data_IF_361115315870
#
_entry.id   IF_361115315870
#
_cell.length_a   1.000
_cell.length_b   1.000
_cell.length_c   1.000
_cell.angle_alpha   90.00
_cell.angle_beta   90.00
_cell.angle_gamma   90.00
#
_symmetry.space_group_name_H-M   'P 1'
#
loop_
_entity.id
_entity.type
_entity.pdbx_description
1 polymer ?
#
# COMPACT_ATOMS: atom_id res chain seq x y z
N UNK A 1 -40.96 1.48 91.27
CA UNK A 1 -42.32 2.21 90.89
C UNK A 1 -41.48 2.66 89.11
N UNK A 2 -42.22 2.10 88.18
CA UNK A 2 -41.96 2.14 86.76
C UNK A 2 -41.27 3.60 86.25
N UNK A 3 -39.82 3.57 85.64
CA UNK A 3 -39.71 4.07 84.21
C UNK A 3 -38.65 4.16 83.62
N UNK A 4 -38.23 3.41 82.44
CA UNK A 4 -38.31 3.75 80.73
C UNK A 4 -36.85 4.45 80.79
N UNK A 5 -35.69 3.37 80.03
CA UNK A 5 -34.90 4.69 79.56
C UNK A 5 -34.42 3.48 77.89
N UNK A 6 -34.37 4.57 77.08
CA UNK A 6 -35.04 3.85 75.61
C UNK A 6 -33.31 3.46 75.06
N UNK A 7 -33.69 2.04 74.58
CA UNK A 7 -32.67 2.18 73.80
C UNK A 7 -32.42 2.96 72.37
N UNK A 8 -31.09 3.72 72.13
CA UNK A 8 -30.67 4.23 71.06
C UNK A 8 -29.64 2.98 69.96
N UNK A 9 -30.27 2.26 69.15
CA UNK A 9 -29.19 1.76 68.13
C UNK A 9 -28.23 2.75 66.94
N UNK A 10 -26.83 2.76 67.60
CA UNK A 10 -26.23 3.30 66.21
C UNK A 10 -26.17 2.50 65.36
N UNK A 11 -26.81 2.80 64.19
CA UNK A 11 -26.50 2.30 62.80
C UNK A 11 -24.78 2.62 62.01
N UNK A 12 -23.96 2.23 61.84
CA UNK A 12 -22.68 2.25 60.85
C UNK A 12 -23.13 2.07 59.50
N UNK A 13 -23.39 3.20 59.13
CA UNK A 13 -23.09 3.45 57.46
C UNK A 13 -21.78 2.89 56.95
N UNK A 14 -21.80 2.05 56.48
CA UNK A 14 -20.09 1.53 55.79
C UNK A 14 -20.63 1.78 54.34
N UNK A 15 -20.12 3.21 53.61
CA UNK A 15 -20.00 3.80 52.76
C UNK A 15 -19.23 2.90 51.71
N UNK A 16 -19.46 1.90 51.08
CA UNK A 16 -18.44 1.41 49.66
C UNK A 16 -18.37 2.23 48.85
N UNK A 17 -16.60 3.10 48.58
CA UNK A 17 -16.46 4.31 47.88
C UNK A 17 -16.57 2.94 46.49
N UNK A 18 -17.33 3.35 45.73
CA UNK A 18 -17.19 2.27 44.25
C UNK A 18 -16.38 3.43 43.23
N UNK A 19 -14.73 3.01 43.00
CA UNK A 19 -14.20 3.77 42.62
C UNK A 19 -14.25 3.27 41.17
N UNK A 20 -15.63 4.53 39.95
CA UNK A 20 -15.47 4.54 38.55
C UNK A 20 -14.26 3.68 38.03
N UNK A 21 -14.04 2.67 37.13
CA UNK A 21 -13.15 1.76 36.47
C UNK A 21 -13.33 2.39 34.90
N UNK A 22 -12.50 3.80 34.82
CA UNK A 22 -12.74 4.03 33.48
C UNK A 22 -12.14 3.44 32.71
N UNK A 23 -13.01 2.73 31.78
CA UNK A 23 -12.50 1.52 30.18
C UNK A 23 -11.43 2.34 29.88
N UNK A 24 -9.81 1.64 29.87
CA UNK A 24 -8.85 1.59 29.21
C UNK A 24 -9.04 1.61 27.57
N UNK A 25 -9.17 2.98 27.00
CA UNK A 25 -8.86 3.03 25.70
C UNK A 25 -7.37 1.95 25.41
N UNK A 26 -7.30 0.72 24.64
CA UNK A 26 -6.56 0.15 23.65
C UNK A 26 -6.12 0.69 22.88
N UNK A 27 -5.06 1.74 23.33
CA UNK A 27 -4.48 2.34 22.27
C UNK A 27 -4.01 1.40 20.98
N UNK A 28 -4.55 1.64 19.59
CA UNK A 28 -4.61 1.21 18.47
C UNK A 28 -2.81 1.33 18.21
N UNK A 29 -2.33 -0.07 18.50
CA UNK A 29 -0.74 0.38 17.45
C UNK A 29 -0.72 0.61 16.52
N UNK A 30 0.21 1.58 15.68
CA UNK A 30 0.23 1.98 14.39
C UNK A 30 0.59 0.65 13.36
N UNK A 31 -0.08 0.50 12.41
CA UNK A 31 0.15 -0.82 11.49
C UNK A 31 2.13 -0.18 11.30
N UNK A 32 2.58 -1.71 11.35
CA UNK A 32 4.05 -1.77 11.11
C UNK A 32 4.10 -2.54 9.72
N UNK A 33 4.75 -1.87 8.86
CA UNK A 33 5.45 -2.72 7.38
C UNK A 33 6.19 -3.61 7.74
N UNK A 34 5.50 -4.55 6.68
CA UNK A 34 6.63 -6.17 6.15
C UNK A 34 7.09 -5.81 5.22
N UNK A 35 6.77 -4.71 4.29
CA UNK A 35 7.83 -4.26 3.15
C UNK A 35 8.90 -3.47 3.29
N UNK A 36 8.76 -2.18 3.93
CA UNK A 36 9.85 -1.24 4.46
C UNK A 36 10.75 -2.06 5.20
N UNK A 37 12.09 -1.73 4.81
CA UNK A 37 13.32 -2.69 5.55
C UNK A 37 13.51 -1.55 7.20
N UNK A 38 13.31 -2.27 7.79
CA UNK A 38 13.67 -1.66 9.50
C UNK A 38 14.98 -1.59 9.51
N UNK A 39 15.73 -0.68 8.44
CA UNK A 39 16.74 -0.24 9.31
C UNK A 39 17.11 -0.18 10.92
N UNK A 40 17.68 -0.93 11.40
CA UNK A 40 17.70 -0.22 12.78
C UNK A 40 18.37 1.20 13.28
N UNK A 41 17.17 1.78 12.73
CA UNK A 41 17.81 3.64 13.85
C UNK A 41 16.82 3.58 14.99
N UNK A 42 16.47 2.58 15.76
CA UNK A 42 15.89 2.75 16.90
C UNK A 42 17.12 2.38 17.63
N UNK A 43 17.78 3.52 18.15
CA UNK A 43 18.96 3.12 19.01
C UNK A 43 18.54 2.30 20.81
N UNK A 44 17.24 1.84 20.75
CA UNK A 44 17.03 1.12 21.96
C UNK A 44 16.24 -0.07 21.86
N UNK A 45 16.09 -0.47 20.71
CA UNK A 45 15.24 -1.31 19.85
C UNK A 45 15.92 -2.87 20.68
N UNK A 46 15.26 -3.76 21.92
CA UNK A 46 15.58 -4.82 22.22
C UNK A 46 14.95 -5.72 21.17
N UNK A 47 15.41 -6.16 20.62
CA UNK A 47 15.22 -8.18 20.14
C UNK A 47 14.82 -8.82 21.16
N UNK A 48 13.38 -8.78 21.43
CA UNK A 48 12.58 -9.95 22.11
C UNK A 48 12.84 -11.35 21.12
N UNK A 49 13.85 -12.08 21.34
CA UNK A 49 13.92 -13.34 20.87
C UNK A 49 12.66 -14.73 21.50
N UNK A 50 11.76 -14.70 21.21
CA UNK A 50 10.69 -15.48 21.83
C UNK A 50 11.41 -16.88 21.89
N UNK A 51 12.45 -17.12 22.86
CA UNK A 51 12.96 -18.53 23.09
C UNK A 51 11.72 -19.25 23.66
N UNK A 52 11.22 -20.51 22.72
CA UNK A 52 10.33 -21.58 22.77
C UNK A 52 10.66 -22.05 24.74
N UNK A 53 10.71 -22.21 25.61
CA UNK A 53 10.63 -22.54 27.38
C UNK A 53 9.03 -22.97 26.82
N UNK A 54 9.53 -24.08 26.83
CA UNK A 54 8.17 -25.40 26.76
C UNK A 54 7.19 -25.17 27.89
N UNK A 55 6.01 -25.13 26.71
CA UNK A 55 4.21 -25.40 27.78
C UNK A 55 4.08 -24.19 27.87
N UNK A 56 3.79 -23.31 26.41
CA UNK A 56 2.66 -22.77 26.06
C UNK A 56 3.15 -22.00 24.69
N UNK A 57 2.13 -23.16 23.83
CA UNK A 57 2.06 -22.90 22.44
C UNK A 57 0.95 -22.47 22.52
N UNK A 58 0.00 -20.86 22.15
CA UNK A 58 -1.51 -20.80 22.22
C UNK A 58 -1.56 -21.54 20.64
N UNK A 59 -2.78 -21.62 21.06
CA UNK A 59 -3.14 -22.66 19.27
C UNK A 59 -3.45 -21.49 18.19
N UNK A 60 -2.05 -21.17 17.67
CA UNK A 60 -2.21 -20.15 17.06
C UNK A 60 -2.61 -21.25 15.11
N UNK A 61 -3.94 -21.52 15.55
CA UNK A 61 -4.72 -21.78 14.42
C UNK A 61 -4.86 -20.97 13.12
N UNK A 62 -3.81 -21.82 12.25
CA UNK A 62 -3.66 -20.82 11.03
C UNK A 62 -5.02 -20.50 10.33
N UNK A 63 -5.20 -19.04 10.84
CA UNK A 63 -6.55 -18.40 9.95
C UNK A 63 -6.75 -19.09 9.26
N UNK A 64 -7.52 -20.10 9.10
CA UNK A 64 -8.24 -20.69 8.17
C UNK A 64 -8.10 -20.14 6.60
N UNK A 65 -7.15 -21.14 5.95
CA UNK A 65 -6.52 -20.76 4.97
C UNK A 65 -7.35 -19.47 4.09
N UNK A 66 -7.20 -18.65 3.96
CA UNK A 66 -7.55 -17.59 3.52
C UNK A 66 -6.75 -17.41 2.34
N UNK A 67 -8.08 -17.49 0.63
CA UNK A 67 -7.20 -17.49 -0.47
C UNK A 67 -6.11 -16.61 -0.22
N UNK A 68 -4.74 -16.91 -0.69
CA UNK A 68 -3.65 -16.10 -0.68
C UNK A 68 -3.59 -14.84 -1.92
N UNK A 69 -4.44 -15.21 -2.64
CA UNK A 69 -4.48 -14.60 -3.65
C UNK A 69 -4.96 -13.56 -4.33
N UNK A 70 -3.98 -12.46 -4.42
CA UNK A 70 -4.48 -11.38 -5.10
C UNK A 70 -4.45 -10.94 -6.27
N UNK A 71 -5.92 -11.00 -7.01
CA UNK A 71 -5.97 -10.49 -8.44
C UNK A 71 -5.80 -8.76 -8.56
N UNK A 72 -5.17 -8.71 -9.68
CA UNK A 72 -4.60 -7.45 -10.03
C UNK A 72 -5.13 -7.23 -11.36
N UNK A 73 -6.25 -6.42 -11.94
CA UNK A 73 -6.58 -5.99 -12.90
C UNK A 73 -5.95 -4.84 -13.94
N UNK A 74 -5.50 -4.94 -15.31
CA UNK A 74 -5.28 -3.76 -15.69
C UNK A 74 -6.80 -2.77 -16.35
N UNK A 75 -6.85 -1.70 -15.98
CA UNK A 75 -8.26 -1.06 -16.02
C UNK A 75 -7.26 -0.26 -17.80
N UNK A 76 -6.32 0.55 -17.69
CA UNK A 76 -5.79 1.28 -18.77
C UNK A 76 -5.56 2.10 -18.13
N UNK A 77 -4.22 2.52 -18.92
CA UNK A 77 -3.20 3.96 -18.71
C UNK A 77 -2.62 3.71 -17.50
N UNK A 78 -3.05 4.38 -16.41
CA UNK A 78 -1.88 4.14 -15.31
C UNK A 78 -3.36 3.25 -14.09
N UNK A 79 -4.38 2.91 -14.46
CA UNK A 79 -5.21 2.63 -13.53
C UNK A 79 -4.89 0.71 -13.64
N UNK A 80 -4.61 0.57 -12.46
CA UNK A 80 -5.08 -0.65 -11.90
C UNK A 80 -6.38 -1.10 -10.87
N UNK A 81 -6.70 -2.43 -10.49
CA UNK A 81 -7.65 -2.75 -10.11
C UNK A 81 -6.63 -3.96 -9.41
N UNK A 82 -6.87 -3.59 -7.13
CA UNK A 82 -6.42 -4.82 -6.97
C UNK A 82 -7.53 -5.34 -6.15
N UNK A 83 -8.25 -6.65 -6.11
CA UNK A 83 -8.94 -6.98 -5.16
C UNK A 83 -8.00 -8.17 -4.22
N UNK A 84 -8.26 -7.73 -3.18
CA UNK A 84 -7.38 -8.79 -1.63
C UNK A 84 -8.81 -9.80 -1.51
N UNK A 85 -7.89 -10.78 -0.57
CA UNK A 85 -9.12 -12.10 -0.20
C UNK A 85 -9.80 -11.89 0.47
N UNK A 86 -9.58 -10.65 1.72
CA UNK A 86 -10.76 -10.39 2.20
C UNK A 86 -12.17 -9.48 1.36
N UNK A 87 -12.05 -9.35 0.15
CA UNK A 87 -12.40 -8.61 -0.82
C UNK A 87 -12.52 -7.16 -0.97
N UNK A 88 -10.89 -6.51 -0.58
CA UNK A 88 -10.92 -5.21 -0.46
C UNK A 88 -11.03 -4.73 -1.75
N UNK A 89 -11.14 -3.59 -2.51
CA UNK A 89 -10.94 -3.19 -4.11
C UNK A 89 -10.40 -2.04 -3.75
N UNK A 90 -9.03 -1.65 -4.50
CA UNK A 90 -8.37 -0.51 -4.47
C UNK A 90 -7.66 -0.59 -5.95
N UNK A 91 -8.41 1.16 -6.15
CA UNK A 91 -7.99 1.74 -7.62
C UNK A 91 -6.92 2.60 -7.93
N UNK A 92 -5.76 2.10 -8.85
CA UNK A 92 -4.64 3.02 -8.61
C UNK A 92 -5.08 4.27 -9.78
N UNK A 93 -4.38 5.38 -9.78
CA UNK A 93 -4.47 6.82 -10.26
C UNK A 93 -5.92 6.95 -11.02
N UNK A 94 -6.62 6.65 -9.47
CA UNK A 94 -8.41 7.05 -10.05
C UNK A 94 -8.62 8.25 -11.07
N UNK A 95 -8.96 8.33 -12.10
CA UNK A 95 -9.28 9.41 -12.78
C UNK A 95 -10.96 9.07 -12.70
N UNK A 96 -11.35 8.30 -12.87
CA UNK A 96 -12.76 7.78 -13.12
C UNK A 96 -12.90 8.05 -15.14
N UNK A 97 -11.97 8.01 -15.72
CA UNK A 97 -11.48 7.37 -16.65
C UNK A 97 -11.69 5.84 -16.92
N UNK A 98 -10.58 5.67 -16.75
CA UNK A 98 -9.95 3.83 -16.19
C UNK A 98 -10.76 3.60 -15.47
N UNK A 99 -12.05 2.85 -14.86
CA UNK A 99 -12.67 2.53 -14.03
C UNK A 99 -13.35 1.30 -13.13
N UNK A 100 -13.13 0.60 -12.38
CA UNK A 100 -13.93 -1.23 -12.17
C UNK A 100 -15.38 -0.75 -12.55
N UNK A 101 -16.17 -1.90 -12.96
CA UNK A 101 -17.35 -2.02 -13.04
C UNK A 101 -18.15 -1.10 -11.93
N UNK A 102 -17.66 -1.38 -10.62
CA UNK A 102 -18.47 -1.16 -9.57
C UNK A 102 -17.24 -0.07 -8.54
N UNK A 103 -17.56 1.01 -8.00
CA UNK A 103 -16.48 2.11 -7.41
C UNK A 103 -15.52 1.13 -6.36
N UNK A 104 -14.11 1.44 -6.56
CA UNK A 104 -13.73 0.77 -5.38
C UNK A 104 -13.68 1.38 -3.74
N UNK A 105 -13.55 0.74 -3.04
CA UNK A 105 -13.42 0.77 -1.52
C UNK A 105 -12.07 2.15 -1.55
N UNK A 106 -11.09 2.01 -2.07
CA UNK A 106 -9.57 2.61 -2.32
C UNK A 106 -9.79 3.39 -3.35
N UNK A 107 -9.20 4.49 -3.49
CA UNK A 107 -8.87 5.27 -4.63
C UNK A 107 -7.51 5.68 -4.54
N UNK A 108 -6.38 5.26 -5.40
CA UNK A 108 -5.23 6.57 -5.11
C UNK A 108 -4.97 7.14 -6.33
N UNK A 109 -4.59 8.56 -6.20
CA UNK A 109 -4.68 9.71 -6.93
C UNK A 109 -2.86 10.05 -7.00
N UNK A 110 -2.41 10.04 -8.96
CA UNK A 110 -1.48 11.11 -8.83
C UNK A 110 -1.63 12.56 -9.13
N UNK A 111 -0.94 13.55 -9.04
CA UNK A 111 -1.40 15.00 -9.41
C UNK A 111 -0.98 15.18 -10.65
N UNK A 112 -0.45 13.82 -11.64
CA UNK A 112 0.42 14.33 -13.06
C UNK A 112 -0.79 15.50 -14.27
N UNK A 113 -2.04 14.75 -14.42
CA UNK A 113 -3.20 15.26 -14.92
C UNK A 113 -3.89 14.12 -14.82
N UNK A 114 -4.95 15.05 -15.40
CA UNK A 114 -6.60 14.69 -15.35
C UNK A 114 -6.93 13.21 -15.75
N UNK A 115 -6.13 12.04 -16.73
CA UNK A 115 -5.67 10.67 -16.49
C UNK A 115 -5.50 9.80 -15.66
N UNK A 116 -5.02 10.72 -14.26
CA UNK A 116 -4.12 10.12 -13.13
C UNK A 116 -5.41 10.55 -11.74
N UNK A 117 -6.11 11.81 -11.77
CA UNK A 117 -7.11 11.98 -10.86
C UNK A 117 -8.04 13.03 -11.16
N UNK A 118 -9.32 12.37 -10.36
CA UNK A 118 -10.04 13.82 -10.04
C UNK A 118 -10.43 14.85 -8.88
N UNK A 119 -10.82 15.73 -8.80
CA UNK A 119 -10.92 16.40 -7.71
C UNK A 119 -12.63 16.17 -7.15
N UNK A 120 -13.47 15.42 -8.03
CA UNK A 120 -14.59 15.03 -7.39
C UNK A 120 -14.93 13.34 -7.88
N UNK A 121 -14.04 13.03 -6.71
CA UNK A 121 -14.42 11.73 -6.45
C UNK A 121 -15.94 11.47 -6.34
N UNK A 122 -16.26 10.14 -6.73
CA UNK A 122 -17.66 10.13 -6.19
C UNK A 122 -17.96 9.24 -4.57
N UNK A 123 -18.63 10.11 -3.97
CA UNK A 123 -18.81 9.98 -2.85
C UNK A 123 -19.22 8.47 -2.13
N UNK A 124 -18.95 7.32 -3.07
CA UNK A 124 -19.02 5.86 -2.70
C UNK A 124 -17.99 5.50 -2.34
N UNK A 125 -16.68 6.21 -2.86
CA UNK A 125 -14.69 6.09 -2.61
C UNK A 125 -14.99 6.17 -0.91
N UNK A 126 -14.39 5.47 -0.57
CA UNK A 126 -14.42 5.65 0.94
C UNK A 126 -13.10 6.49 1.54
N UNK A 127 -12.41 5.80 0.62
CA UNK A 127 -10.79 6.43 0.98
C UNK A 127 -10.02 6.50 -0.56
N UNK A 128 -9.81 8.01 -0.33
CA UNK A 128 -9.15 8.65 -1.69
C UNK A 128 -8.24 9.46 -1.02
N UNK A 129 -7.12 9.09 -1.53
CA UNK A 129 -5.50 8.91 -1.16
C UNK A 129 -4.79 9.62 -2.20
N UNK A 130 -4.79 10.92 -2.30
CA UNK A 130 -3.96 11.88 -3.07
C UNK A 130 -2.45 11.22 -2.78
N UNK A 131 -1.97 11.65 -3.98
CA UNK A 131 -0.28 11.25 -3.96
C UNK A 131 0.75 12.71 -3.37
N UNK A 132 -0.18 13.64 -3.74
CA UNK A 132 0.37 15.04 -3.12
C UNK A 132 -0.23 15.65 -1.82
N UNK A 133 0.20 16.04 -1.32
CA UNK A 133 -0.39 17.04 -0.09
C UNK A 133 -1.35 18.08 -0.06
N UNK A 134 -2.46 18.35 0.05
CA UNK A 134 -3.41 19.45 -0.44
C UNK A 134 -2.92 21.13 0.20
N UNK A 135 -2.12 21.05 1.58
CA UNK A 135 -1.75 22.10 2.28
C UNK A 135 -0.27 22.47 2.08
N UNK A 136 0.53 22.09 0.77
CA UNK A 136 1.97 21.86 0.67
C UNK A 136 2.97 21.29 1.62
N UNK A 137 2.53 19.97 1.94
CA UNK A 137 3.30 19.47 2.53
C UNK A 137 3.80 17.77 1.86
N UNK A 138 4.55 17.02 2.06
CA UNK A 138 4.41 15.62 1.24
C UNK A 138 2.97 14.65 1.67
N UNK A 139 2.56 14.22 1.16
CA UNK A 139 1.54 13.12 1.08
C UNK A 139 2.33 12.15 1.96
N UNK A 140 1.33 11.97 3.38
CA UNK A 140 1.83 11.00 4.46
C UNK A 140 0.28 9.93 4.76
N UNK A 141 0.73 9.00 3.80
CA UNK A 141 -0.77 7.77 4.12
C UNK A 141 0.22 6.72 5.14
N UNK A 142 -0.77 6.35 6.42
CA UNK A 142 -0.19 5.17 6.50
C UNK A 142 -1.80 4.59 7.25
N UNK A 143 -2.04 3.61 5.97
CA UNK A 143 -3.48 3.04 5.99
C UNK A 143 -4.11 1.94 6.17
N UNK A 144 -4.96 1.15 7.18
CA UNK A 144 -5.32 -0.11 6.92
C UNK A 144 -6.50 -0.02 6.42
N UNK A 145 -7.29 -0.92 5.76
CA UNK A 145 -8.50 -1.48 4.85
C UNK A 145 -8.57 -2.75 5.22
N UNK A 146 -9.66 -2.95 5.79
CA UNK A 146 -9.72 -4.82 5.81
C UNK A 146 -8.04 -5.39 6.11
N UNK A 147 -7.49 -6.55 5.19
CA UNK A 147 -6.09 -7.04 5.46
C UNK A 147 -5.31 -6.02 4.70
N UNK A 148 -5.55 -4.95 3.52
CA UNK A 148 -4.46 -4.32 2.95
C UNK A 148 -4.12 -3.19 3.98
N UNK A 149 -2.86 -3.21 4.07
CA UNK A 149 -1.75 -1.89 4.24
C UNK A 149 -1.67 -1.25 3.08
N UNK A 150 -1.92 0.46 3.61
CA UNK A 150 -1.46 0.92 2.48
C UNK A 150 -0.77 2.28 2.93
N UNK A 151 0.27 2.30 1.88
CA UNK A 151 1.36 4.04 2.51
C UNK A 151 1.91 4.47 1.01
N UNK A 152 2.53 5.54 1.32
CA UNK A 152 3.33 5.87 -0.08
C UNK A 152 4.34 6.48 0.75
N UNK A 153 5.67 6.36 -0.71
CA UNK A 153 7.16 7.62 -0.67
C UNK A 153 6.40 8.66 -1.66
N UNK A 154 6.69 9.60 -1.13
CA UNK A 154 6.62 10.81 -1.75
C UNK A 154 7.65 10.84 -2.95
N UNK A 155 7.48 11.21 -3.83
CA UNK A 155 8.32 11.56 -5.09
C UNK A 155 8.39 12.75 -5.69
N UNK A 156 8.76 13.42 -6.65
CA UNK A 156 8.90 14.59 -7.18
C UNK A 156 7.86 14.49 -8.58
N UNK A 157 7.50 15.28 -9.36
CA UNK A 157 7.28 15.38 -10.50
C UNK A 157 7.11 16.40 -11.36
N UNK A 158 7.60 16.63 -12.42
CA UNK A 158 7.42 17.38 -13.59
C UNK A 158 6.18 18.34 -13.75
N UNK A 159 6.30 19.62 -13.37
CA UNK A 159 5.24 20.37 -13.58
C UNK A 159 4.77 20.68 -15.24
N UNK A 160 3.46 19.72 -15.48
CA UNK A 160 3.20 19.56 -16.74
C UNK A 160 4.72 19.63 -17.99
N UNK A 161 4.22 19.34 -19.33
CA UNK A 161 5.36 19.61 -20.72
C UNK A 161 6.52 20.32 -20.38
N UNK A 162 8.04 19.92 -20.03
CA UNK A 162 8.47 20.34 -19.97
C UNK A 162 9.09 21.71 -18.86
N UNK A 163 8.02 21.38 -17.65
CA UNK A 163 7.92 22.61 -16.52
C UNK A 163 9.15 22.38 -15.53
N UNK A 164 9.43 23.01 -14.88
CA UNK A 164 10.30 22.75 -13.39
C UNK A 164 9.78 21.16 -12.78
N UNK A 165 10.85 21.12 -11.63
CA UNK A 165 10.46 19.64 -10.96
C UNK A 165 9.36 20.55 -9.67
N UNK A 166 8.41 19.99 -9.35
CA UNK A 166 7.81 19.96 -8.42
C UNK A 166 8.13 19.29 -6.96
N UNK A 167 8.48 19.60 -6.14
CA UNK A 167 8.26 18.67 -5.18
C UNK A 167 7.28 17.71 -4.79
N UNK A 168 7.75 16.40 -4.28
CA UNK A 168 6.01 16.15 -3.56
C UNK A 168 4.96 16.12 -4.51
N UNK A 169 5.02 15.83 -5.41
CA UNK A 169 3.72 15.49 -6.57
C UNK A 169 3.25 14.68 -6.85
N UNK A 170 4.29 13.68 -6.72
CA UNK A 170 4.15 12.31 -6.70
C UNK A 170 4.12 11.50 -5.99
N UNK A 171 4.05 10.47 -5.48
CA UNK A 171 3.43 9.42 -4.31
C UNK A 171 3.59 7.35 -5.36
N UNK A 172 4.88 6.99 -4.71
CA UNK A 172 4.83 5.44 -5.21
C UNK A 172 3.56 4.95 -3.77
N UNK A 173 2.81 3.91 -4.35
CA UNK A 173 2.08 3.95 -3.39
C UNK A 173 2.22 2.40 -3.04
N UNK A 174 2.54 2.21 -2.06
CA UNK A 174 2.69 0.50 -1.54
C UNK A 174 1.38 -0.18 -0.77
N UNK A 175 1.03 -1.63 -1.16
CA UNK A 175 -0.12 -2.21 -0.64
C UNK A 175 0.49 -3.27 -0.42
N UNK A 176 0.36 -3.43 0.78
CA UNK A 176 1.12 -4.67 1.29
C UNK A 176 -0.34 -5.35 2.30
N UNK A 177 -0.75 -7.22 1.30
CA UNK A 177 -1.62 -7.41 1.21
C UNK A 177 -1.33 -8.99 1.29
N UNK A 178 -1.83 -10.18 1.77
CA UNK A 178 -1.68 -11.74 1.47
C UNK A 178 -0.04 -11.47 1.71
N UNK A 179 1.02 -10.70 2.16
CA UNK A 179 2.54 -11.27 2.73
C UNK A 179 2.96 -10.57 1.61
N UNK A 180 2.26 -10.15 0.14
CA UNK A 180 2.80 -9.76 -0.74
C UNK A 180 3.37 -7.90 -0.65
N UNK A 181 4.21 -7.67 -0.96
CA UNK A 181 4.55 -6.13 -1.31
C UNK A 181 4.01 -5.60 -2.54
N UNK A 182 2.96 -4.54 -2.85
CA UNK A 182 2.50 -4.19 -4.52
C UNK A 182 2.84 -2.59 -4.45
N UNK A 183 3.92 -2.29 -5.48
CA UNK A 183 3.99 -0.74 -5.43
C UNK A 183 3.68 -0.33 -7.04
N UNK A 184 2.94 0.76 -6.93
CA UNK A 184 2.96 1.33 -7.86
C UNK A 184 3.18 3.06 -7.99
N UNK A 185 4.13 2.74 -9.11
CA UNK A 185 5.47 3.74 -9.57
C UNK A 185 4.62 5.85 -9.84
N UNK A 186 3.78 5.21 -9.54
CA UNK A 186 2.37 6.84 -10.15
C UNK A 186 3.07 7.59 -11.35
N UNK A 187 3.89 8.47 -11.44
CA UNK A 187 3.72 9.27 -12.63
C UNK A 187 5.48 9.65 -12.39
N UNK A 188 6.59 8.73 -12.14
CA UNK A 188 7.27 8.73 -11.86
C UNK A 188 8.68 9.76 -13.00
N UNK A 189 8.95 10.87 -12.37
CA UNK A 189 9.80 11.45 -13.46
C UNK A 189 11.57 11.98 -12.95
N UNK A 190 11.89 10.85 -12.15
CA UNK A 190 13.27 11.17 -11.62
C UNK A 190 13.52 9.69 -10.81
N UNK A 191 15.07 9.10 -10.96
CA UNK A 191 15.43 8.04 -10.44
C UNK A 191 15.49 8.00 -8.95
N UNK A 192 15.31 7.25 -8.29
CA UNK A 192 14.78 7.05 -6.80
C UNK A 192 16.30 7.30 -6.37
N UNK A 193 16.30 7.63 -5.06
CA UNK A 193 17.31 8.31 -4.01
C UNK A 193 17.54 6.91 -3.39
N UNK A 194 18.66 7.13 -2.64
CA UNK A 194 18.84 5.99 -1.19
C UNK A 194 17.77 5.48 -0.63
N UNK A 195 17.35 7.23 0.00
CA UNK A 195 16.75 7.44 0.33
C UNK A 195 15.19 6.57 0.75
N UNK A 196 14.50 7.28 -0.79
CA UNK A 196 13.46 6.65 -1.49
C UNK A 196 13.64 4.89 -1.49
N UNK A 197 14.84 4.14 -2.01
CA UNK A 197 14.76 2.85 -1.86
C UNK A 197 14.46 2.26 -0.73
N UNK A 198 15.44 2.84 0.65
CA UNK A 198 15.12 2.50 1.43
C UNK A 198 13.51 2.21 2.37
N UNK A 199 13.27 3.74 1.92
CA UNK A 199 11.18 3.77 2.32
C UNK A 199 10.82 2.79 1.77
N UNK A 200 10.67 2.41 0.33
CA UNK A 200 9.80 2.11 -0.65
C UNK A 200 9.92 0.40 0.02
N UNK A 201 11.27 -0.22 0.68
CA UNK A 201 11.65 -1.14 0.69
C UNK A 201 11.67 -2.60 -0.21
N UNK A 202 11.14 -3.28 0.12
CA UNK A 202 10.57 -4.71 -0.90
C UNK A 202 9.50 -4.72 -1.82
N UNK A 203 9.36 -4.80 -3.02
CA UNK A 203 8.37 -5.08 -4.07
C UNK A 203 8.41 -5.87 -4.82
N UNK A 204 7.24 -7.07 -4.26
CA UNK A 204 7.23 -8.39 -4.79
C UNK A 204 6.57 -8.34 -6.56
N UNK A 205 5.92 -7.05 -6.43
CA UNK A 205 4.99 -6.81 -7.73
C UNK A 205 5.37 -5.10 -7.63
N UNK A 206 5.40 -4.71 -9.06
CA UNK A 206 5.53 -3.55 -9.31
C UNK A 206 5.20 -2.60 -10.73
N UNK A 207 3.98 -1.86 -10.54
CA UNK A 207 3.36 -1.43 -11.64
C UNK A 207 4.47 -0.11 -12.03
N UNK A 208 4.63 0.23 -13.33
CA UNK A 208 5.94 1.21 -13.68
C UNK A 208 5.41 2.02 -15.63
N UNK A 209 5.35 2.76 -15.29
CA UNK A 209 5.50 3.65 -16.41
C UNK A 209 6.07 3.42 -17.58
N UNK A 210 6.16 3.23 -18.57
CA UNK A 210 7.01 3.06 -19.71
C UNK A 210 6.58 3.49 -21.23
N UNK A 211 6.53 4.92 -21.00
CA UNK A 211 6.49 5.72 -22.16
C UNK A 211 7.16 6.43 -22.58
N UNK A 212 8.73 6.44 -22.06
CA UNK A 212 10.04 6.73 -22.65
C UNK A 212 9.84 8.39 -22.41
N UNK A 213 9.43 9.03 -21.83
CA UNK A 213 9.76 10.56 -22.02
C UNK A 213 8.54 11.60 -21.25
N UNK A 214 7.32 10.99 -21.38
CA UNK A 214 6.68 11.85 -20.92
C UNK A 214 6.37 11.51 -18.84
N UNK A 215 6.53 10.20 -18.41
CA UNK A 215 7.52 10.04 -17.32
C UNK A 215 8.95 10.10 -17.23
N UNK A 216 9.95 9.29 -16.44
CA UNK A 216 10.96 9.12 -16.82
C UNK A 216 11.40 8.87 -18.12
N UNK A 217 12.99 8.66 -18.60
CA UNK A 217 13.57 8.28 -19.64
C UNK A 217 13.39 6.43 -19.63
N UNK A 218 13.50 5.57 -20.55
CA UNK A 218 13.31 4.61 -20.47
C UNK A 218 14.45 3.88 -19.84
N UNK A 219 15.83 4.42 -20.27
CA UNK A 219 17.16 3.47 -19.71
C UNK A 219 17.24 3.80 -18.06
N UNK A 220 16.66 4.89 -17.51
CA UNK A 220 16.15 4.90 -16.38
C UNK A 220 15.40 4.58 -15.60
N UNK A 221 14.58 4.54 -16.75
CA UNK A 221 13.61 3.42 -16.01
C UNK A 221 13.63 1.95 -15.57
N UNK A 222 14.57 1.29 -16.52
CA UNK A 222 15.42 0.29 -16.68
C UNK A 222 16.01 0.46 -15.33
N UNK A 223 16.76 1.28 -15.45
CA UNK A 223 17.74 1.17 -13.81
C UNK A 223 16.94 1.01 -12.61
N UNK A 224 15.62 1.86 -12.48
CA UNK A 224 15.03 1.81 -11.17
C UNK A 224 14.25 0.86 -11.63
N UNK A 225 13.40 -0.13 -12.16
CA UNK A 225 13.27 -1.82 -11.97
C UNK A 225 14.30 -2.38 -11.93
N UNK A 226 15.34 -2.66 -12.46
CA UNK A 226 16.43 -3.40 -11.67
C UNK A 226 16.80 -3.34 -10.48
N UNK A 227 17.01 -2.38 -9.86
CA UNK A 227 17.20 -1.98 -9.07
C UNK A 227 16.03 -2.44 -7.66
N UNK A 228 14.79 -2.44 -7.98
CA UNK A 228 13.53 -2.62 -6.86
C UNK A 228 13.47 -4.39 -6.96
N UNK A 229 14.10 -4.71 -8.09
CA UNK A 229 14.17 -6.19 -8.43
C UNK A 229 12.88 -7.31 -7.67
N UNK A 230 11.76 -6.42 -8.20
CA UNK A 230 10.52 -7.05 -8.26
C UNK A 230 10.25 -8.75 -9.21
N UNK A 231 9.94 -9.47 -8.95
CA UNK A 231 9.46 -10.88 -9.25
C UNK A 231 8.62 -10.50 -10.37
N UNK A 232 7.76 -9.86 -10.03
CA UNK A 232 6.41 -9.68 -11.35
C UNK A 232 6.82 -7.72 -11.73
N UNK A 233 7.01 -7.52 -13.26
CA UNK A 233 7.03 -6.40 -13.58
C UNK A 233 5.51 -6.03 -14.25
N UNK A 234 4.98 -4.76 -13.80
CA UNK A 234 3.44 -4.67 -14.87
C UNK A 234 3.73 -3.47 -15.68
N UNK A 235 3.85 -3.74 -17.05
CA UNK A 235 4.14 -2.09 -17.51
C UNK A 235 3.01 -1.23 -17.68
N UNK A 236 2.61 -0.14 -17.42
CA UNK A 236 1.92 1.53 -17.94
C UNK A 236 1.96 1.84 -18.42
N UNK A 237 0.90 3.12 -18.92
CA UNK A 237 1.69 4.36 -19.52
C UNK A 237 1.97 3.64 -21.00
N UNK A 238 1.01 2.73 -21.73
CA UNK A 238 1.51 2.38 -23.35
C UNK A 238 0.87 3.39 -24.23
N UNK A 239 0.98 4.63 -23.69
CA UNK A 239 0.38 5.60 -25.24
C UNK A 239 2.11 5.86 -25.14
N UNK A 240 2.41 6.05 -26.84
CA UNK A 240 3.70 6.41 -27.05
C UNK A 240 4.30 5.33 -27.77
N UNK A 241 5.95 5.08 -27.35
CA UNK A 241 6.75 4.00 -28.69
C UNK A 241 6.02 2.65 -28.33
N UNK A 242 6.22 1.82 -29.01
CA UNK A 242 5.61 0.91 -28.94
C UNK A 242 6.23 0.17 -27.69
N UNK A 243 5.42 -0.28 -26.80
CA UNK A 243 6.09 -0.93 -25.13
C UNK A 243 7.29 -2.09 -25.41
N UNK A 244 7.73 -2.91 -26.38
CA UNK A 244 8.00 -3.09 -26.93
C UNK A 244 9.54 -3.01 -27.07
N UNK A 245 10.02 -1.54 -27.63
CA UNK A 245 11.18 -0.81 -27.72
C UNK A 245 11.63 -0.81 -26.16
N UNK A 246 10.51 -0.62 -24.91
CA UNK A 246 11.27 -0.52 -23.52
C UNK A 246 11.40 -1.86 -23.37
N UNK A 247 10.62 -3.20 -22.97
CA UNK A 247 10.89 -4.21 -22.81
C UNK A 247 12.16 -4.91 -23.88
N UNK A 248 12.87 -4.38 -24.58
CA UNK A 248 13.59 -4.73 -25.25
C UNK A 248 15.13 -4.07 -24.77
N UNK A 249 15.17 -3.07 -23.94
CA UNK A 249 16.34 -2.15 -23.19
C UNK A 249 16.87 -3.51 -22.50
N UNK A 250 15.72 -4.56 -21.11
CA UNK A 250 16.02 -5.14 -20.39
C UNK A 250 16.90 -6.58 -20.82
N UNK A 251 17.93 -6.85 -20.25
CA UNK A 251 19.21 -8.00 -20.33
C UNK A 251 18.35 -9.06 -20.58
N UNK A 252 18.58 -10.30 -20.73
CA UNK A 252 18.45 -11.93 -20.60
C UNK A 252 18.23 -12.33 -19.37
N UNK A 253 18.25 -11.62 -18.49
CA UNK A 253 17.75 -11.73 -16.92
C UNK A 253 16.61 -11.88 -16.40
N UNK A 254 15.67 -11.00 -17.45
CA UNK A 254 14.24 -10.66 -17.24
C UNK A 254 13.66 -11.38 -18.33
N UNK A 255 12.44 -12.77 -18.06
CA UNK A 255 11.29 -13.21 -18.74
C UNK A 255 10.63 -12.02 -19.13
N UNK A 256 9.72 -12.05 -20.41
CA UNK A 256 8.92 -11.52 -21.08
C UNK A 256 7.80 -11.97 -21.45
N UNK A 257 6.44 -11.60 -21.06
CA UNK A 257 5.62 -12.71 -21.44
C UNK A 257 3.91 -11.51 -21.66
N UNK A 258 3.22 -11.78 -22.56
CA UNK A 258 2.06 -10.95 -22.61
C UNK A 258 0.81 -12.13 -22.43
N UNK A 259 0.05 -11.76 -20.96
CA UNK A 259 -1.06 -12.35 -20.53
C UNK A 259 -2.28 -12.70 -21.53
N UNK A 260 -3.25 -13.67 -21.50
CA UNK A 260 -4.37 -13.94 -22.32
C UNK A 260 -5.36 -13.25 -21.37
N UNK A 261 -5.55 -12.49 -20.65
CA UNK A 261 -6.17 -11.47 -19.55
C UNK A 261 -5.91 -10.25 -19.32
N UNK A 262 -6.54 -9.28 -19.04
CA UNK A 262 -6.18 -8.10 -18.25
C UNK A 262 -6.01 -8.19 -16.93
N UNK A 263 -6.20 -9.67 -16.94
CA UNK A 263 -5.86 -9.62 -14.79
C UNK A 263 -4.98 -11.15 -14.51
N UNK A 264 -4.07 -10.93 -13.58
CA UNK A 264 -3.60 -11.86 -13.29
C UNK A 264 -3.25 -11.63 -11.56
N UNK A 265 -3.48 -13.19 -10.94
CA UNK A 265 -4.00 -13.66 -10.22
C UNK A 265 -2.36 -14.11 -9.36
N UNK A 266 -2.12 -13.35 -8.52
CA UNK A 266 -0.35 -13.60 -7.37
C UNK A 266 -0.84 -13.97 -6.18
N UNK A 267 0.18 -15.04 -5.64
CA UNK A 267 0.42 -14.96 -4.14
C UNK A 267 2.06 -15.50 -3.89
N UNK A 268 2.42 -15.37 -2.84
CA UNK A 268 3.92 -15.38 -2.89
C UNK A 268 4.31 -16.63 -3.13
N UNK A 269 3.11 -17.83 -3.42
CA UNK A 269 3.79 -18.89 -3.95
C UNK A 269 3.87 -19.36 -5.86
N UNK A 270 2.91 -18.32 -6.44
CA UNK A 270 2.83 -18.38 -7.88
C UNK A 270 3.51 -16.99 -8.46
N UNK A 271 4.69 -16.32 -7.53
CA UNK A 271 5.49 -15.63 -8.21
C UNK A 271 6.72 -15.82 -9.09
N UNK A 272 6.90 -15.46 -10.13
CA UNK A 272 7.93 -16.05 -10.58
C UNK A 272 9.14 -15.99 -10.41
N UNK A 273 10.13 -16.99 -10.32
CA UNK A 273 11.28 -17.21 -9.82
C UNK A 273 12.09 -16.44 -10.42
N UNK A 274 11.94 -16.45 -11.65
CA UNK A 274 13.16 -14.81 -12.54
C UNK A 274 12.35 -14.31 -12.92
N UNK A 275 12.75 -13.05 -12.66
CA UNK A 275 11.79 -11.44 -13.00
C UNK A 275 11.21 -11.58 -14.16
N UNK A 276 10.07 -11.29 -14.41
CA UNK A 276 9.24 -11.18 -15.35
C UNK A 276 8.27 -10.20 -15.40
N UNK A 277 8.79 -9.54 -16.85
CA UNK A 277 8.15 -8.32 -17.58
C UNK A 277 6.51 -8.90 -18.16
N UNK A 278 5.48 -8.72 -17.48
CA UNK A 278 4.19 -8.90 -17.81
C UNK A 278 3.26 -8.09 -18.32
N UNK A 279 3.31 -8.37 -19.85
CA UNK A 279 2.40 -7.46 -20.50
C UNK A 279 0.84 -7.89 -20.40
N UNK A 280 0.09 -7.53 -19.42
CA UNK A 280 -1.20 -7.70 -19.33
C UNK A 280 -2.28 -6.85 -20.61
N UNK A 281 -3.38 -7.88 -20.60
CA UNK A 281 -4.14 -7.43 -21.71
C UNK A 281 -4.88 -6.55 -21.84
N UNK A 282 -4.95 -5.05 -23.25
CA UNK A 282 -5.47 -3.42 -22.79
C UNK A 282 -4.91 -3.52 -23.55
N UNK A 283 -5.11 -1.49 -23.48
CA UNK A 283 -4.92 -0.86 -24.12
C UNK A 283 -3.34 -0.39 -23.69
#
# INVERSE_FOLDING_TARGET
MLRSAVLASCALAVMFAACPQTPAFAQQRPAVSQCQAIAQTLPDAGFVQLASAGGFVPDLQPAAARDPNVAITFLGHSTFLLETPEGVTIATDYSGFHRPARPPQVATMNKAHSTHYTLTPGPEIAHVLHGWGDNGRAADHDLVVGDAYIRNVPTDIRAGYGGAMEPDGNSIFIFEVAGLCIGHLGHLHHELSETDYAEIGRLDVVMVPVDGGLTMGAESMVRVVSRLRSALILPMHRRGPPVESFLGLFDPGFDRATAGSATVTVSLATLPKKPLILLLQGL
#
